data_IF_570069215130
#
_entry.id   IF_570069215130
#
_cell.length_a   1.000
_cell.length_b   1.000
_cell.length_c   1.000
_cell.angle_alpha   90.00
_cell.angle_beta   90.00
_cell.angle_gamma   90.00
#
_symmetry.space_group_name_H-M   'P 1'
#
loop_
_entity.id
_entity.type
_entity.pdbx_description
1 polymer ?
#
# COMPACT_ATOMS: atom_id res chain seq x y z
N UNK A 1 -13.77 -8.62 -53.76
CA UNK A 1 -14.24 -7.90 -52.92
C UNK A 1 -14.80 -8.23 -51.25
N UNK A 2 -13.37 -8.26 -50.67
CA UNK A 2 -13.60 -9.39 -49.52
C UNK A 2 -14.26 -8.28 -48.45
N UNK A 3 -15.26 -8.82 -47.82
CA UNK A 3 -15.85 -7.83 -46.37
C UNK A 3 -15.05 -8.30 -45.46
N UNK A 4 -14.13 -6.62 -44.74
CA UNK A 4 -13.68 -6.77 -43.82
C UNK A 4 -14.55 -6.55 -43.11
N UNK A 5 -14.97 -7.49 -41.80
CA UNK A 5 -15.74 -7.37 -40.65
C UNK A 5 -14.95 -6.21 -39.35
N UNK A 6 -15.64 -5.53 -39.75
CA UNK A 6 -15.25 -4.70 -38.87
C UNK A 6 -15.45 -5.31 -36.93
N UNK A 7 -14.38 -5.04 -36.71
CA UNK A 7 -14.83 -5.81 -34.80
C UNK A 7 -15.05 -4.48 -34.28
N UNK A 8 -16.44 -4.59 -33.56
CA UNK A 8 -16.49 -3.69 -32.91
C UNK A 8 -15.62 -3.07 -31.09
N UNK A 9 -14.90 -1.80 -31.87
CA UNK A 9 -14.29 -1.41 -30.58
C UNK A 9 -14.72 -1.70 -28.97
N UNK A 10 -14.39 -2.20 -28.19
CA UNK A 10 -14.61 -2.50 -27.24
C UNK A 10 -14.61 -1.45 -26.01
N UNK A 11 -15.78 -0.19 -26.32
CA UNK A 11 -15.60 0.89 -25.26
C UNK A 11 -15.10 0.15 -23.87
N UNK A 12 -13.68 1.43 -23.54
CA UNK A 12 -13.46 1.09 -22.40
C UNK A 12 -14.54 2.09 -21.47
N UNK A 13 -14.87 1.38 -21.09
CA UNK A 13 -16.43 1.34 -20.31
C UNK A 13 -16.23 0.58 -18.60
N UNK A 14 -15.94 1.26 -17.45
CA UNK A 14 -16.50 0.90 -16.31
C UNK A 14 -14.76 -0.04 -15.69
N UNK A 15 -13.86 0.23 -15.47
CA UNK A 15 -13.00 -0.06 -14.64
C UNK A 15 -13.15 0.70 -13.29
N UNK A 16 -13.88 0.46 -12.62
CA UNK A 16 -14.11 0.55 -11.08
C UNK A 16 -13.29 -0.38 -10.41
N UNK A 17 -12.19 0.32 -9.72
CA UNK A 17 -11.37 -0.54 -8.54
C UNK A 17 -12.54 -1.20 -8.10
N UNK A 18 -12.09 -2.92 -8.09
CA UNK A 18 -12.81 -3.96 -6.95
C UNK A 18 -12.53 -4.01 -5.65
N UNK A 19 -13.08 -3.55 -4.38
CA UNK A 19 -12.93 -3.25 -3.44
C UNK A 19 -14.11 -5.07 -2.77
N UNK A 20 -12.98 -5.24 -1.86
CA UNK A 20 -13.52 -6.74 -0.75
C UNK A 20 -13.73 -5.90 0.94
N UNK A 21 -15.13 -5.78 1.52
CA UNK A 21 -15.20 -5.55 2.56
C UNK A 21 -15.37 -7.02 3.18
N UNK A 22 -14.68 -7.17 4.51
CA UNK A 22 -14.77 -8.06 5.23
C UNK A 22 -14.67 -7.83 6.92
N UNK A 23 -15.68 -7.75 6.92
CA UNK A 23 -16.33 -7.54 8.47
C UNK A 23 -17.03 -8.40 9.03
N UNK A 24 -17.75 -9.30 10.26
CA UNK A 24 -18.68 -10.05 10.99
C UNK A 24 -19.98 -9.14 10.80
N UNK A 25 -20.05 -8.15 10.86
CA UNK A 25 -21.48 -7.16 11.60
C UNK A 25 -21.71 -6.88 9.65
N UNK A 26 -22.98 -7.68 9.21
CA UNK A 26 -23.64 -7.55 8.12
C UNK A 26 -24.00 -5.75 8.23
N UNK A 27 -24.72 -5.34 8.76
CA UNK A 27 -24.97 -3.87 9.28
C UNK A 27 -24.23 -3.20 8.36
N UNK A 28 -22.82 -2.99 9.21
CA UNK A 28 -21.32 -2.30 8.93
C UNK A 28 -21.17 -2.72 7.62
N UNK A 29 -21.06 -3.93 7.38
CA UNK A 29 -20.61 -4.43 5.28
C UNK A 29 -22.07 -3.92 4.39
N UNK A 30 -22.95 -3.56 4.66
CA UNK A 30 -24.37 -2.91 3.97
C UNK A 30 -23.66 -1.52 3.94
N UNK A 31 -24.01 -0.96 4.68
CA UNK A 31 -23.55 0.57 5.07
C UNK A 31 -22.36 0.83 4.12
N UNK A 32 -21.47 0.25 4.21
CA UNK A 32 -19.88 0.12 3.65
C UNK A 32 -20.26 0.23 1.90
N UNK A 33 -20.95 -0.65 1.68
CA UNK A 33 -21.02 -1.95 0.48
C UNK A 33 -21.60 -0.33 -0.70
N UNK A 34 -23.33 -0.13 -0.07
CA UNK A 34 -23.87 0.87 -0.14
C UNK A 34 -23.28 2.22 -1.00
N UNK A 35 -22.42 2.67 0.40
CA UNK A 35 -21.58 3.90 0.07
C UNK A 35 -20.75 3.64 -0.82
N UNK A 36 -19.83 2.66 -1.19
CA UNK A 36 -18.80 2.83 -2.06
C UNK A 36 -19.35 2.76 -2.92
N UNK A 37 -20.35 1.60 -3.20
CA UNK A 37 -21.09 1.50 -4.77
C UNK A 37 -21.35 2.79 -5.58
N UNK A 38 -22.04 3.41 -4.61
CA UNK A 38 -22.81 4.89 -4.92
C UNK A 38 -21.53 6.10 -5.82
N UNK A 39 -20.07 5.69 -5.23
CA UNK A 39 -18.89 6.42 -5.31
C UNK A 39 -17.94 5.68 -6.77
N UNK A 40 -18.76 4.88 -7.16
CA UNK A 40 -18.05 3.83 -8.53
C UNK A 40 -17.31 2.92 -8.70
N UNK A 41 -16.95 2.30 -7.09
CA UNK A 41 -16.27 0.93 -7.00
C UNK A 41 -17.39 0.02 -7.33
N UNK A 42 -16.49 -1.38 -7.34
CA UNK A 42 -17.07 -2.76 -7.57
C UNK A 42 -17.32 -3.28 -5.99
N UNK A 43 -18.09 -3.88 -5.35
CA UNK A 43 -17.69 -4.05 -4.04
C UNK A 43 -18.30 -5.67 -3.93
N UNK A 44 -17.44 -6.63 -3.09
CA UNK A 44 -17.97 -7.78 -2.81
C UNK A 44 -17.69 -7.69 -1.26
N UNK A 45 -17.98 -8.61 -0.66
CA UNK A 45 -18.53 -8.72 1.24
C UNK A 45 -18.30 -9.99 1.40
N UNK A 46 -17.63 -10.04 2.67
CA UNK A 46 -17.32 -11.54 3.50
C UNK A 46 -17.61 -11.17 4.98
N UNK A 47 -17.94 -12.44 5.18
CA UNK A 47 -18.24 -12.46 6.79
C UNK A 47 -17.17 -12.61 7.76
N UNK A 48 -16.15 -13.52 7.37
CA UNK A 48 -15.34 -13.82 7.93
C UNK A 48 -13.64 -14.27 6.89
N UNK A 49 -12.91 -14.21 7.59
CA UNK A 49 -11.64 -14.53 6.88
C UNK A 49 -11.83 -16.27 5.38
N UNK A 50 -12.70 -16.93 5.90
CA UNK A 50 -13.04 -18.55 4.80
C UNK A 50 -13.42 -17.86 4.05
N UNK A 51 -14.70 -16.81 3.83
CA UNK A 51 -15.96 -16.41 2.98
C UNK A 51 -14.11 -15.42 2.06
N UNK A 52 -13.58 -14.31 2.75
CA UNK A 52 -12.68 -13.60 1.86
C UNK A 52 -11.72 -14.50 1.21
N UNK A 53 -10.83 -16.01 1.68
CA UNK A 53 -10.65 -16.39 1.18
C UNK A 53 -10.94 -17.05 -0.08
N UNK A 54 -12.13 -17.44 -0.28
CA UNK A 54 -13.43 -17.83 -1.45
C UNK A 54 -13.18 -16.76 -2.43
N UNK A 55 -13.57 -15.47 -2.16
CA UNK A 55 -13.74 -14.36 -3.31
C UNK A 55 -12.07 -14.28 -3.74
N UNK A 56 -11.35 -14.40 -2.79
CA UNK A 56 -9.59 -14.09 -3.49
C UNK A 56 -9.24 -15.17 -4.32
N UNK A 57 -9.86 -16.14 -4.09
CA UNK A 57 -9.54 -17.45 -5.14
C UNK A 57 -10.37 -17.30 -6.58
N UNK A 58 -11.27 -16.37 -7.20
CA UNK A 58 -11.89 -16.13 -7.71
C UNK A 58 -12.32 -14.89 -8.43
N UNK A 59 -11.70 -14.04 -7.96
CA UNK A 59 -11.43 -12.41 -8.35
C UNK A 59 -10.02 -11.97 -7.92
N UNK A 60 -9.42 -10.94 -8.72
CA UNK A 60 -8.65 -9.89 -8.53
C UNK A 60 -9.09 -8.48 -8.06
N UNK A 61 -8.89 -8.51 -6.27
CA UNK A 61 -9.30 -7.46 -5.52
C UNK A 61 -8.22 -6.42 -5.64
N UNK A 62 -8.70 -5.28 -5.42
CA UNK A 62 -7.87 -3.77 -5.71
C UNK A 62 -7.22 -3.54 -4.43
N UNK A 63 -8.58 -3.79 -3.44
CA UNK A 63 -8.10 -3.19 -2.16
C UNK A 63 -9.04 -4.17 -0.68
N UNK A 64 -8.53 -4.33 0.18
CA UNK A 64 -9.37 -4.95 1.08
C UNK A 64 -9.22 -3.83 2.40
N UNK A 65 -11.12 -3.95 2.78
CA UNK A 65 -11.24 -3.29 3.80
C UNK A 65 -11.49 -4.19 5.01
N UNK A 66 -11.22 -4.39 6.05
CA UNK A 66 -11.03 -5.60 6.58
C UNK A 66 -11.05 -5.14 8.02
N UNK A 67 -12.23 -5.57 9.03
CA UNK A 67 -12.38 -5.63 10.25
C UNK A 67 -11.40 -6.06 11.23
N UNK A 68 -10.64 -5.76 12.22
CA UNK A 68 -9.53 -6.40 13.25
C UNK A 68 -10.07 -7.28 13.84
N UNK A 69 -11.14 -7.09 14.52
CA UNK A 69 -12.16 -7.78 15.39
C UNK A 69 -13.75 -8.94 14.83
N UNK A 70 -12.94 -10.22 14.32
CA UNK A 70 -13.90 -11.18 13.79
C UNK A 70 -13.36 -12.07 14.54
N UNK A 71 -14.84 -13.04 14.70
CA UNK A 71 -14.51 -14.28 15.02
C UNK A 71 -13.98 -15.34 14.02
N UNK A 72 -12.95 -16.21 15.04
CA UNK A 72 -11.86 -17.44 14.10
C UNK A 72 -10.83 -16.04 14.09
N UNK A 73 -10.11 -16.01 12.36
CA UNK A 73 -8.99 -15.38 12.23
C UNK A 73 -9.22 -13.64 12.22
N UNK A 74 -8.72 -13.51 12.69
CA UNK A 74 -8.42 -11.98 13.26
C UNK A 74 -7.59 -11.30 12.13
N UNK A 75 -8.26 -10.03 11.92
CA UNK A 75 -7.68 -9.04 10.86
C UNK A 75 -6.40 -9.33 10.81
N UNK A 76 -5.49 -8.97 12.37
CA UNK A 76 -4.07 -8.32 12.17
C UNK A 76 -3.36 -9.89 11.44
N UNK A 77 -4.02 -10.85 11.52
CA UNK A 77 -3.53 -11.86 11.26
C UNK A 77 -3.30 -12.11 9.38
N UNK A 78 -4.64 -11.61 9.45
CA UNK A 78 -5.04 -11.77 7.58
C UNK A 78 -4.18 -10.88 6.77
N UNK A 79 -4.01 -9.92 7.83
CA UNK A 79 -3.36 -8.69 7.45
C UNK A 79 -1.54 -8.83 7.44
N UNK A 80 -0.92 -9.56 8.01
CA UNK A 80 0.27 -10.06 8.05
C UNK A 80 0.31 -11.43 7.09
N UNK A 81 -0.45 -12.29 6.82
CA UNK A 81 -0.24 -13.19 5.87
C UNK A 81 -0.70 -12.65 4.40
N UNK A 82 -1.28 -11.64 3.98
CA UNK A 82 -1.86 -11.11 2.55
C UNK A 82 -0.54 -10.03 2.17
N UNK A 83 0.31 -9.57 3.48
CA UNK A 83 0.68 -8.23 2.69
C UNK A 83 2.21 -8.58 2.74
N UNK A 84 2.48 -9.80 2.34
CA UNK A 84 4.04 -10.34 1.59
C UNK A 84 3.67 -11.12 0.75
N UNK A 85 2.78 -11.31 0.02
CA UNK A 85 1.86 -11.79 -0.90
C UNK A 85 2.30 -11.21 -2.64
N UNK A 86 3.18 -11.26 -3.77
CA UNK A 86 3.06 -10.51 -5.21
C UNK A 86 2.09 -10.07 -5.37
N UNK A 87 1.35 -9.22 -5.51
CA UNK A 87 0.39 -8.42 -6.03
C UNK A 87 -0.80 -8.44 -5.06
N UNK A 88 -0.43 -8.40 -3.92
CA UNK A 88 -1.51 -8.28 -2.96
C UNK A 88 -2.27 -6.90 -3.10
N UNK A 89 -3.49 -7.10 -2.35
CA UNK A 89 -4.32 -5.93 -2.44
C UNK A 89 -4.03 -4.75 -1.33
N UNK A 90 -4.34 -3.60 -1.58
CA UNK A 90 -4.32 -2.90 -0.83
C UNK A 90 -5.12 -3.26 0.81
N UNK A 91 -4.57 -2.76 1.68
CA UNK A 91 -5.35 -3.42 2.88
C UNK A 91 -5.51 -1.87 4.14
N UNK A 92 -6.75 -1.72 3.81
CA UNK A 92 -7.52 -0.27 5.13
C UNK A 92 -8.00 -1.21 5.97
N UNK A 93 -7.45 -1.19 7.53
CA UNK A 93 -7.81 -1.97 8.92
C UNK A 93 -9.02 -1.00 9.10
N UNK A 94 -10.35 -1.49 9.64
CA UNK A 94 -10.98 -1.18 10.97
C UNK A 94 -11.12 -1.50 12.17
N UNK A 95 -10.80 -0.65 12.95
CA UNK A 95 -11.38 -1.49 14.33
C UNK A 95 -11.98 -0.74 15.26
N UNK A 96 -12.32 -1.27 16.46
CA UNK A 96 -13.16 -0.69 17.58
C UNK A 96 -12.02 0.05 18.59
N UNK A 97 -11.06 -0.79 18.71
CA UNK A 97 -9.73 -0.52 19.43
C UNK A 97 -9.48 0.59 19.34
N UNK A 98 -9.93 1.65 19.67
CA UNK A 98 -8.75 3.08 19.34
C UNK A 98 -7.56 3.41 20.02
N UNK A 99 -6.55 2.37 20.73
CA UNK A 99 -5.52 2.67 21.35
C UNK A 99 -3.92 2.72 20.43
N UNK A 100 -3.49 3.78 20.56
CA UNK A 100 -2.47 3.95 19.71
C UNK A 100 -1.55 3.10 19.31
N UNK A 101 -1.20 1.98 20.33
CA UNK A 101 -1.02 1.15 19.68
C UNK A 101 -1.60 -0.20 19.18
N UNK A 102 -2.74 -0.23 19.30
CA UNK A 102 -3.05 -1.29 18.12
C UNK A 102 -3.12 -0.68 16.52
N UNK A 103 -3.28 0.56 16.47
CA UNK A 103 -2.65 0.99 15.58
C UNK A 103 -1.08 1.12 14.16
N UNK A 104 -0.43 1.13 15.43
CA UNK A 104 0.97 0.68 15.41
C UNK A 104 0.95 -0.54 14.96
N UNK A 105 0.37 -1.44 15.90
CA UNK A 105 0.34 -3.10 15.06
C UNK A 105 0.12 -3.32 13.68
N UNK A 106 -1.10 -2.84 13.37
CA UNK A 106 -2.28 -2.83 12.59
C UNK A 106 -0.52 -2.44 10.87
N UNK A 107 -0.57 -1.19 11.20
CA UNK A 107 0.57 -0.57 10.33
C UNK A 107 1.96 -1.73 10.33
N UNK A 108 2.44 -2.03 11.17
CA UNK A 108 3.29 -2.90 11.30
C UNK A 108 3.01 -4.27 10.95
N UNK A 109 1.81 -4.88 10.88
CA UNK A 109 1.59 -6.40 9.85
C UNK A 109 1.87 -6.09 8.38
N UNK A 110 1.79 -4.80 7.96
CA UNK A 110 1.26 -4.25 6.55
C UNK A 110 0.08 -3.86 5.91
N UNK A 111 -0.63 -3.28 6.84
CA UNK A 111 -1.66 -2.36 6.23
C UNK A 111 -0.97 -1.25 5.84
N UNK A 112 -1.85 -1.06 4.75
CA UNK A 112 -1.60 0.69 3.76
C UNK A 112 -2.36 1.75 4.72
N UNK A 113 -3.14 1.19 5.29
CA UNK A 113 -4.09 2.47 6.37
C UNK A 113 -4.79 2.12 7.16
N UNK A 114 -5.49 2.63 8.31
CA UNK A 114 -5.96 2.25 9.55
C UNK A 114 -6.66 3.11 10.04
N UNK A 115 -8.53 2.95 10.45
CA UNK A 115 -9.20 3.66 10.85
C UNK A 115 -9.89 3.04 11.91
N UNK A 116 -10.45 3.96 13.37
CA UNK A 116 -10.54 3.39 14.19
C UNK A 116 -12.55 3.40 14.00
N UNK A 117 -13.33 2.36 14.70
CA UNK A 117 -14.98 2.55 14.32
C UNK A 117 -15.00 3.19 15.65
N UNK A 118 -16.58 3.89 15.91
CA UNK A 118 -16.99 4.23 14.11
C UNK A 118 -16.43 5.00 13.48
N UNK A 119 -16.30 4.85 12.20
CA UNK A 119 -16.20 5.80 10.96
C UNK A 119 -16.53 6.21 10.45
N UNK A 120 -15.91 7.73 9.53
CA UNK A 120 -16.84 8.75 9.29
C UNK A 120 -17.21 7.89 7.70
N UNK A 121 -17.77 7.38 6.80
CA UNK A 121 -18.11 6.60 5.68
C UNK A 121 -17.47 7.80 4.20
N UNK A 122 -17.25 9.05 4.31
CA UNK A 122 -16.44 9.88 3.98
C UNK A 122 -14.55 9.64 4.14
N UNK A 123 -14.51 9.64 5.33
CA UNK A 123 -12.98 9.42 5.46
C UNK A 123 -12.70 7.70 4.81
N UNK A 124 -13.33 7.14 5.16
CA UNK A 124 -13.01 5.54 4.76
C UNK A 124 -12.62 5.53 2.87
N UNK A 125 -13.71 6.42 2.58
CA UNK A 125 -13.37 6.83 0.96
C UNK A 125 -12.34 7.45 0.58
N UNK A 126 -12.06 8.81 1.21
CA UNK A 126 -10.88 9.86 1.14
C UNK A 126 -9.44 8.33 1.24
N UNK A 127 -9.49 7.36 2.34
CA UNK A 127 -8.28 6.28 2.51
C UNK A 127 -8.38 5.71 1.55
N UNK A 128 -9.27 5.17 0.99
CA UNK A 128 -9.50 4.12 0.08
C UNK A 128 -8.99 4.69 -1.31
N UNK A 129 -9.19 6.06 -1.66
CA UNK A 129 -8.76 6.68 -2.29
C UNK A 129 -7.25 6.81 -2.71
N UNK A 130 -6.72 7.19 -1.89
CA UNK A 130 -5.40 7.64 -1.28
C UNK A 130 -4.38 6.03 -1.34
N UNK A 131 -5.16 4.89 -1.08
CA UNK A 131 -4.49 3.46 -1.25
C UNK A 131 -4.27 2.94 -2.52
N UNK A 132 -5.43 3.71 -3.25
CA UNK A 132 -5.92 3.11 -4.76
C UNK A 132 -4.70 3.60 -5.30
N UNK A 133 -5.04 5.05 -5.15
CA UNK A 133 -3.80 6.07 -6.30
C UNK A 133 -2.37 5.79 -6.08
N UNK A 134 -2.44 5.54 -4.65
CA UNK A 134 -0.83 4.95 -4.63
C UNK A 134 -0.21 3.97 -4.97
N UNK A 135 -1.48 2.71 -6.15
CA UNK A 135 -1.15 1.18 -6.29
C UNK A 135 -1.40 1.68 -8.12
N UNK A 136 -2.06 2.81 -7.91
CA UNK A 136 -2.43 2.76 -9.87
C UNK A 136 -1.75 3.78 -10.63
N UNK A 137 -0.66 4.87 -10.21
CA UNK A 137 -0.19 5.87 -10.33
C UNK A 137 0.99 5.21 -11.07
N UNK A 138 1.53 4.76 -12.31
CA UNK A 138 2.00 5.09 -13.28
C UNK A 138 2.55 6.80 -13.06
N UNK A 139 3.05 7.52 -12.29
CA UNK A 139 2.81 9.01 -11.84
C UNK A 139 3.54 8.92 -13.71
N UNK A 140 2.78 9.45 -14.47
CA UNK A 140 3.44 10.51 -15.47
C UNK A 140 3.03 12.15 -15.47
N UNK A 141 3.75 12.76 -14.42
CA UNK A 141 4.38 13.58 -14.72
C UNK A 141 5.56 14.08 -16.40
N UNK A 142 5.69 14.80 -16.56
CA UNK A 142 6.66 15.28 -17.47
C UNK A 142 8.03 15.26 -17.08
N UNK A 143 8.67 14.50 -16.39
CA UNK A 143 10.59 14.39 -16.65
C UNK A 143 10.52 12.71 -17.01
N UNK A 144 11.62 12.29 -18.05
CA UNK A 144 11.81 11.04 -17.78
C UNK A 144 12.48 9.94 -16.71
N UNK A 145 11.50 9.73 -15.69
CA UNK A 145 12.24 9.06 -14.52
C UNK A 145 12.18 7.53 -14.89
N UNK A 146 13.80 7.45 -14.95
CA UNK A 146 14.57 5.92 -15.15
C UNK A 146 13.65 4.95 -14.08
N UNK A 147 12.89 4.28 -15.10
CA UNK A 147 11.95 3.13 -14.78
C UNK A 147 12.57 2.23 -13.48
N UNK A 148 14.12 1.97 -13.95
CA UNK A 148 14.85 1.20 -12.86
C UNK A 148 15.92 2.58 -11.91
N UNK A 149 15.99 2.01 -10.77
CA UNK A 149 16.54 2.65 -9.93
C UNK A 149 17.89 1.75 -9.07
N UNK A 150 19.21 1.84 -8.95
CA UNK A 150 20.16 0.85 -8.23
C UNK A 150 20.92 1.76 -7.71
N UNK A 151 20.82 0.85 -6.37
CA UNK A 151 21.54 2.08 -5.21
C UNK A 151 22.74 0.13 -4.34
N UNK A 152 23.51 0.59 -3.92
CA UNK A 152 24.40 0.09 -2.97
C UNK A 152 23.84 -1.74 -3.50
N UNK A 153 24.06 -2.10 -4.79
CA UNK A 153 23.94 -3.51 -5.28
C UNK A 153 22.09 -3.71 -5.46
N UNK A 154 20.94 -3.07 -5.07
CA UNK A 154 19.62 -3.29 -5.02
C UNK A 154 19.45 -2.41 -5.95
N UNK A 155 18.38 -3.46 -6.55
CA UNK A 155 17.49 -2.90 -7.59
C UNK A 155 16.11 -2.79 -7.50
N UNK A 156 15.19 -1.01 -7.59
CA UNK A 156 14.03 -1.00 -7.75
C UNK A 156 13.44 -0.34 -8.73
N UNK A 157 12.92 -1.21 -9.67
CA UNK A 157 11.76 -0.87 -10.35
C UNK A 157 10.65 -0.19 -9.95
N UNK A 158 10.66 0.96 -10.75
CA UNK A 158 9.81 2.01 -10.15
C UNK A 158 8.17 1.90 -10.86
N UNK A 159 8.16 0.85 -11.71
CA UNK A 159 6.87 0.72 -12.78
C UNK A 159 5.99 -0.76 -12.41
N UNK A 160 7.28 -1.56 -12.31
CA UNK A 160 6.73 -2.94 -11.52
C UNK A 160 6.25 -3.11 -9.78
N UNK A 161 7.08 -2.00 -9.81
CA UNK A 161 6.66 -1.91 -7.97
C UNK A 161 7.65 -2.79 -7.39
N UNK A 162 8.54 -3.25 -7.69
CA UNK A 162 9.56 -4.65 -7.49
C UNK A 162 10.96 -4.13 -6.61
N UNK A 163 11.08 -4.73 -5.51
CA UNK A 163 12.53 -4.39 -5.04
C UNK A 163 13.47 -5.91 -5.48
N UNK A 164 14.65 -5.97 -5.63
CA UNK A 164 15.48 -7.31 -6.07
C UNK A 164 17.14 -6.73 -5.43
N UNK A 165 17.26 -7.71 -4.38
CA UNK A 165 18.52 -7.60 -3.45
C UNK A 165 19.37 -7.90 -4.13
N UNK A 166 20.68 -7.23 -4.14
CA UNK A 166 22.31 -7.58 -4.76
C UNK A 166 22.29 -8.93 -5.16
N UNK A 167 22.05 -10.03 -4.72
CA UNK A 167 21.92 -11.67 -4.70
C UNK A 167 20.30 -11.85 -5.86
N UNK A 168 19.55 -10.89 -6.33
CA UNK A 168 18.19 -11.16 -7.31
C UNK A 168 17.40 -11.72 -7.09
N UNK A 169 17.20 -11.44 -5.14
CA UNK A 169 16.38 -12.24 -4.87
C UNK A 169 15.09 -11.07 -4.60
N UNK A 170 13.61 -11.06 -5.10
CA UNK A 170 12.70 -10.34 -4.95
C UNK A 170 12.07 -10.23 -3.33
N UNK A 171 12.48 -8.91 -2.94
CA UNK A 171 12.04 -8.06 -1.64
C UNK A 171 10.82 -7.91 -1.56
N UNK A 172 10.00 -8.27 -0.99
CA UNK A 172 8.68 -7.82 -0.95
C UNK A 172 8.03 -6.21 -0.07
N UNK A 173 7.98 -5.37 -0.57
CA UNK A 173 7.40 -4.30 -0.13
C UNK A 173 5.88 -3.97 -0.09
N UNK A 174 5.42 -3.61 1.03
CA UNK A 174 3.92 -3.20 1.47
C UNK A 174 4.17 -1.83 1.09
N UNK A 175 2.61 -1.24 0.07
CA UNK A 175 2.39 -0.11 0.02
C UNK A 175 3.40 1.09 0.49
N UNK A 176 3.17 1.28 1.75
CA UNK A 176 3.84 2.38 2.71
C UNK A 176 5.28 2.19 2.60
N UNK A 177 6.10 1.05 2.64
CA UNK A 177 7.79 0.57 2.21
C UNK A 177 7.77 1.19 1.41
N UNK A 178 7.49 1.33 0.16
CA UNK A 178 7.42 1.21 -1.35
C UNK A 178 7.38 2.47 -1.27
N UNK A 179 6.43 3.61 -1.13
CA UNK A 179 6.47 4.69 -1.08
C UNK A 179 7.51 5.83 -0.53
N UNK A 180 8.03 4.75 0.74
CA UNK A 180 9.10 5.31 1.43
C UNK A 180 10.11 5.26 0.63
N UNK A 181 10.82 3.99 0.34
CA UNK A 181 11.72 3.88 -0.64
C UNK A 181 12.00 4.74 -1.70
N UNK A 182 10.99 5.10 -2.16
CA UNK A 182 10.81 5.61 -3.31
C UNK A 182 10.80 7.19 -3.28
N UNK A 183 10.19 7.39 -1.65
CA UNK A 183 10.93 8.81 -1.58
C UNK A 183 12.36 9.01 -1.45
N UNK A 184 12.86 8.32 -0.90
CA UNK A 184 14.43 8.31 -0.20
C UNK A 184 15.28 8.32 -2.14
N UNK A 185 14.78 7.13 -2.49
CA UNK A 185 15.62 7.27 -4.25
C UNK A 185 15.56 8.17 -5.03
N UNK A 186 14.57 9.03 -4.75
CA UNK A 186 14.21 10.40 -5.55
C UNK A 186 14.92 11.32 -4.93
N UNK A 187 15.29 11.34 -3.77
CA UNK A 187 16.09 12.48 -3.30
C UNK A 187 17.26 11.91 -2.61
N UNK A 188 18.10 10.99 -2.47
CA UNK A 188 19.46 10.59 -2.48
C UNK A 188 20.62 11.75 -2.01
N UNK A 189 20.86 11.28 -0.10
CA UNK A 189 21.88 12.16 0.20
C UNK A 189 21.49 13.40 0.50
N UNK A 190 19.75 13.56 0.72
CA UNK A 190 19.50 14.40 1.72
C UNK A 190 18.76 13.99 2.80
N UNK A 191 18.80 14.71 3.99
CA UNK A 191 18.14 14.75 5.01
C UNK A 191 16.28 15.21 4.92
N UNK A 192 15.53 14.36 5.18
CA UNK A 192 14.20 14.16 4.84
C UNK A 192 13.78 14.11 6.24
N UNK A 193 12.57 15.22 6.86
CA UNK A 193 12.37 15.50 8.19
C UNK A 193 11.32 14.21 7.86
N UNK A 194 10.48 13.90 9.56
CA UNK A 194 9.55 12.88 9.39
C UNK A 194 8.14 13.70 8.64
N UNK A 195 7.60 15.04 8.69
CA UNK A 195 6.88 15.20 7.99
C UNK A 195 7.16 15.20 6.18
N UNK A 196 8.03 15.39 5.89
CA UNK A 196 8.32 15.40 4.68
C UNK A 196 8.66 14.12 3.58
N UNK A 197 8.77 13.00 4.57
CA UNK A 197 8.53 11.65 4.55
C UNK A 197 7.48 11.05 4.44
N UNK A 198 6.83 11.75 5.33
CA UNK A 198 4.92 11.77 4.98
C UNK A 198 3.96 12.46 4.18
N UNK A 199 4.44 13.22 4.27
CA UNK A 199 3.91 13.97 2.87
C UNK A 199 4.24 13.37 1.58
N UNK A 200 5.61 12.63 0.88
CA UNK A 200 5.80 12.09 0.19
C UNK A 200 5.73 10.65 -0.15
N UNK A 201 4.92 9.94 1.14
CA UNK A 201 4.85 9.20 1.27
C UNK A 201 3.37 8.72 1.05
N UNK A 202 2.50 9.72 1.39
CA UNK A 202 0.94 9.69 1.24
C UNK A 202 0.40 10.62 0.21
N UNK A 203 1.30 11.50 0.15
CA UNK A 203 -0.10 12.90 -0.49
C UNK A 203 -0.92 13.19 0.42
N UNK A 204 -0.66 14.69 0.47
CA UNK A 204 -1.88 15.99 1.37
C UNK A 204 -2.42 15.16 2.30
N UNK A 205 -2.51 14.20 2.79
CA UNK A 205 -3.79 14.07 4.36
C UNK A 205 -3.23 13.15 5.63
N UNK A 206 -3.42 14.19 6.52
CA UNK A 206 -3.75 14.20 8.15
C UNK A 206 -2.45 13.22 8.97
N UNK A 207 -2.50 14.29 10.24
CA UNK A 207 -2.07 14.54 11.13
C UNK A 207 -1.83 13.05 11.92
N UNK A 208 -2.24 11.96 11.74
CA UNK A 208 -2.06 10.61 12.73
C UNK A 208 -1.31 10.15 12.47
N UNK A 209 0.06 9.82 11.85
CA UNK A 209 1.43 9.24 11.07
C UNK A 209 2.55 8.95 11.63
N UNK A 210 2.60 10.39 12.69
CA UNK A 210 4.04 11.13 12.54
C UNK A 210 5.36 9.93 13.32
N UNK A 211 4.51 8.89 14.30
CA UNK A 211 5.13 7.68 15.09
C UNK A 211 5.38 6.43 13.92
N UNK A 212 4.01 6.55 13.55
CA UNK A 212 4.13 5.69 12.16
C UNK A 212 5.78 5.19 11.00
N UNK A 213 6.10 6.28 11.12
CA UNK A 213 7.38 6.96 10.11
C UNK A 213 8.43 5.85 10.57
N UNK A 214 8.68 5.94 11.95
CA UNK A 214 9.89 5.59 12.53
C UNK A 214 9.69 3.81 12.31
N UNK A 215 8.52 3.70 12.34
CA UNK A 215 8.20 1.65 12.19
C UNK A 215 8.19 1.43 11.23
N UNK A 216 8.30 2.17 10.01
CA UNK A 216 7.99 1.84 8.55
C UNK A 216 9.34 1.59 8.32
N UNK A 217 10.18 2.68 8.64
CA UNK A 217 11.68 3.11 8.76
C UNK A 217 12.78 1.87 9.07
N UNK A 218 11.89 1.09 10.35
CA UNK A 218 12.78 0.33 10.95
C UNK A 218 12.42 -1.18 9.90
N UNK A 219 11.56 -1.25 9.98
CA UNK A 219 11.15 -2.54 8.66
C UNK A 219 11.72 -2.39 7.54
N UNK A 220 11.81 -1.10 6.68
CA UNK A 220 12.48 -0.94 5.92
C UNK A 220 14.19 -1.28 5.42
N UNK A 221 14.47 -1.09 6.65
CA UNK A 221 15.82 -0.67 7.43
C UNK A 221 15.90 -2.68 7.24
N UNK A 222 14.61 -3.26 8.03
CA UNK A 222 15.27 -4.77 8.12
C UNK A 222 15.29 -5.81 6.66
N UNK A 223 14.49 -5.01 5.51
CA UNK A 223 14.05 -5.58 4.44
C UNK A 223 15.37 -5.25 3.36
N UNK A 224 15.86 -3.60 3.46
CA UNK A 224 17.14 -3.60 3.08
C UNK A 224 18.65 -4.11 3.64
N UNK A 225 18.52 -4.92 4.98
CA UNK A 225 19.99 -5.67 5.38
C UNK A 225 20.29 -7.00 4.70
N UNK A 226 21.40 -6.87 4.24
CA UNK A 226 21.85 -7.52 3.32
C UNK A 226 22.97 -8.64 3.88
N UNK A 227 23.00 -8.12 5.05
CA UNK A 227 24.14 -8.51 5.91
C UNK A 227 25.60 -8.24 5.43
N UNK A 228 25.50 -7.20 4.33
CA UNK A 228 26.81 -6.95 3.87
C UNK A 228 27.42 -5.83 4.99
N UNK A 229 26.27 -5.50 6.00
CA UNK A 229 26.84 -4.18 6.87
C UNK A 229 26.76 -2.29 6.43
N UNK A 230 26.08 -2.52 5.10
CA UNK A 230 25.92 -1.40 5.12
C UNK A 230 24.59 -0.54 4.87
N UNK A 231 24.82 0.95 5.80
CA UNK A 231 23.40 1.81 6.45
C UNK A 231 22.86 2.15 5.25
N UNK A 232 22.00 1.92 4.44
CA UNK A 232 21.38 2.13 3.75
C UNK A 232 20.36 3.28 4.34
N UNK A 233 19.70 3.36 4.86
CA UNK A 233 19.10 4.34 5.89
C UNK A 233 19.69 4.77 6.92
N UNK A 234 20.19 6.43 7.09
CA UNK A 234 20.81 6.69 8.36
C UNK A 234 19.82 7.46 9.11
N UNK A 235 19.81 7.88 10.11
CA UNK A 235 18.91 8.42 11.32
C UNK A 235 19.79 9.48 11.47
N UNK A 236 19.71 11.38 11.36
CA UNK A 236 20.04 12.13 11.64
C UNK A 236 19.72 12.86 12.66
N UNK A 237 19.82 13.01 13.97
CA UNK A 237 19.37 13.19 15.39
C UNK A 237 19.38 14.40 15.38
N UNK A 238 17.44 14.71 15.44
CA UNK A 238 16.54 16.46 15.65
C UNK A 238 16.00 16.68 14.86
N UNK A 239 16.57 15.60 13.46
CA UNK A 239 16.53 16.13 12.04
C UNK A 239 15.33 15.41 10.96
N UNK A 240 16.07 14.32 11.30
CA UNK A 240 14.80 12.76 10.26
C UNK A 240 16.06 11.67 9.99
N UNK A 241 15.55 11.56 8.17
CA UNK A 241 16.62 10.36 8.16
C UNK A 241 16.94 10.72 6.55
N UNK A 242 18.20 9.84 6.10
CA UNK A 242 18.84 10.61 5.18
C UNK A 242 19.21 8.96 4.54
N UNK A 243 18.97 8.84 2.83
CA UNK A 243 18.94 7.65 2.29
C UNK A 243 20.83 7.77 1.79
N UNK A 244 21.82 7.01 2.36
CA UNK A 244 22.64 7.30 2.32
C UNK A 244 23.88 6.46 0.99
N UNK A 245 23.20 5.97 0.17
CA UNK A 245 23.73 5.47 -1.16
C UNK A 245 23.82 6.32 -2.21
N UNK A 246 24.31 6.39 -3.08
CA UNK A 246 24.38 7.33 -5.01
C UNK A 246 23.10 5.81 -5.30
N UNK A 247 22.19 7.07 -6.09
CA UNK A 247 21.07 6.05 -6.99
C UNK A 247 21.71 6.50 -8.16
N UNK A 248 21.51 5.32 -8.86
CA UNK A 248 22.13 5.44 -10.75
C UNK A 248 20.63 5.23 -11.21
N UNK A 249 19.85 5.72 -11.93
CA UNK A 249 18.78 5.64 -12.79
C UNK A 249 19.11 5.14 -14.02
N UNK A 250 18.49 3.99 -14.24
CA UNK A 250 18.41 3.43 -15.81
C UNK A 250 16.73 3.52 -16.26
N UNK A 251 16.99 4.24 -17.41
CA UNK A 251 15.89 4.49 -18.78
C UNK A 251 15.74 2.84 -19.30
#
# INVERSE_FOLDING_TARGET
MELVMDRPATTAEESGARILIVDDDPGIRDVISDFLTRHGYRVETASDGRAMEQVLQHMVIDLIVLDVMMPGEDGLSICRRLSGAPGAPGIVMLSAMGEETDRIVGLELGADDYLPKPCNPRELLARVRAVLRRRQEPRGGEDHIAATCEFAGWRLDLVRRELRSPQGVIVNLSSGEFSLLRAFVERPQRVLTRDQLLDMARGRDTDAFDRAIDVQISRLRKKLDDGAGVEIIRTIRSEGYMFAPRVVRQS
#
